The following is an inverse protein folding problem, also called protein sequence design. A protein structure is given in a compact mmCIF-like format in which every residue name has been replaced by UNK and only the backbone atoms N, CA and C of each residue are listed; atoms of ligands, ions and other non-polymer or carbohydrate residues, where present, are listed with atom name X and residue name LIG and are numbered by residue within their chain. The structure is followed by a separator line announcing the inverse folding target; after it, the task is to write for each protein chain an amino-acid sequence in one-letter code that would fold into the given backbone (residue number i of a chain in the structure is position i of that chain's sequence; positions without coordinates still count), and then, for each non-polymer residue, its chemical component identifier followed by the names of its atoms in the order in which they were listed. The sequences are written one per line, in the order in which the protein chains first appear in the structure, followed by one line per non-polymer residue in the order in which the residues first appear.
data_IF_438698434791
#
_entry.id   IF_438698434791
#
_cell.length_a   1.000
_cell.length_b   1.000
_cell.length_c   1.000
_cell.angle_alpha   90.00
_cell.angle_beta   90.00
_cell.angle_gamma   90.00
#
_symmetry.space_group_name_H-M   'P 1'
#
loop_
_entity.id
_entity.type
_entity.pdbx_description
1 polymer ?
#
# COMPACT_ATOMS: atom_id res chain seq x y z
N UNK A 1 -23.71 -17.50 -18.02
CA UNK A 1 -23.43 -17.41 -16.46
C UNK A 1 -22.58 -18.81 -15.95
N UNK A 2 -21.11 -18.58 -15.90
CA UNK A 2 -20.25 -19.60 -15.81
C UNK A 2 -20.00 -20.18 -14.34
N UNK A 3 -21.07 -19.38 -13.23
CA UNK A 3 -20.10 -19.77 -12.03
C UNK A 3 -20.00 -21.38 -11.57
N UNK A 4 -19.28 -21.61 -10.84
CA UNK A 4 -19.65 -23.14 -10.56
C UNK A 4 -20.41 -23.82 -9.51
N UNK A 5 -21.21 -24.93 -9.88
CA UNK A 5 -22.24 -25.29 -9.51
C UNK A 5 -21.76 -25.68 -7.84
N UNK A 6 -21.01 -26.05 -7.18
CA UNK A 6 -20.80 -25.90 -5.97
C UNK A 6 -20.64 -24.48 -5.29
N UNK A 7 -20.03 -24.02 -5.80
CA UNK A 7 -19.90 -22.08 -5.30
C UNK A 7 -22.03 -21.75 -5.69
N UNK A 8 -22.45 -22.11 -6.59
CA UNK A 8 -23.56 -21.50 -6.23
C UNK A 8 -24.60 -22.27 -5.06
N UNK A 9 -24.48 -23.32 -4.98
CA UNK A 9 -24.96 -24.00 -3.51
C UNK A 9 -23.99 -23.34 -2.55
N UNK A 10 -23.37 -23.27 -2.60
CA UNK A 10 -22.81 -22.55 -1.31
C UNK A 10 -23.21 -20.99 -0.70
N UNK A 11 -23.24 -20.53 -2.10
CA UNK A 11 -24.62 -19.02 -1.89
C UNK A 11 -25.38 -19.44 -1.18
N UNK A 12 -26.08 -20.33 -1.63
CA UNK A 12 -27.52 -20.29 -1.45
C UNK A 12 -27.78 -20.91 0.13
N UNK A 13 -26.94 -21.80 0.44
CA UNK A 13 -26.80 -22.06 2.15
C UNK A 13 -26.34 -21.22 2.85
N UNK A 14 -25.46 -19.99 2.54
CA UNK A 14 -24.59 -19.21 3.21
C UNK A 14 -25.51 -17.53 3.05
N UNK A 15 -25.97 -17.88 2.13
CA UNK A 15 -27.06 -16.09 1.62
C UNK A 15 -28.18 -16.66 1.45
N UNK A 16 -28.98 -17.15 2.28
CA UNK A 16 -30.48 -17.63 1.54
C UNK A 16 -31.37 -16.91 0.64
N UNK A 17 -31.48 -16.16 1.98
CA UNK A 17 -32.15 -14.29 1.33
C UNK A 17 -31.49 -13.79 -0.17
N UNK A 18 -30.19 -13.65 -0.04
CA UNK A 18 -29.30 -12.56 -0.87
C UNK A 18 -28.87 -13.53 -1.95
N UNK A 19 -28.80 -14.72 -2.22
CA UNK A 19 -27.59 -15.49 -3.41
C UNK A 19 -28.60 -15.35 -4.74
N UNK A 20 -29.77 -15.03 -4.94
CA UNK A 20 -30.51 -14.76 -6.05
C UNK A 20 -30.21 -13.14 -6.66
N UNK A 21 -30.43 -12.47 -5.76
CA UNK A 21 -29.45 -10.69 -5.90
C UNK A 21 -27.73 -11.00 -6.63
N UNK A 22 -27.21 -12.00 -5.32
CA UNK A 22 -25.58 -12.24 -5.81
C UNK A 22 -25.35 -12.79 -7.36
N UNK A 23 -25.88 -13.41 -7.72
CA UNK A 23 -25.46 -14.18 -8.69
C UNK A 23 -25.30 -13.49 -9.86
N UNK A 24 -26.69 -13.14 -10.14
CA UNK A 24 -26.56 -11.98 -12.11
C UNK A 24 -25.64 -10.79 -11.22
N UNK A 25 -25.20 -10.14 -9.87
CA UNK A 25 -24.00 -9.09 -9.92
C UNK A 25 -22.77 -9.72 -10.46
N UNK A 26 -22.64 -10.93 -10.74
CA UNK A 26 -21.22 -11.58 -10.90
C UNK A 26 -21.06 -11.06 -12.45
N UNK A 27 -21.98 -10.88 -13.07
CA UNK A 27 -21.57 -10.36 -14.95
C UNK A 27 -21.87 -8.77 -15.02
N UNK A 28 -22.59 -8.04 -14.22
CA UNK A 28 -22.75 -7.08 -13.53
C UNK A 28 -21.00 -6.29 -14.28
N UNK A 29 -20.75 -5.32 -14.92
CA UNK A 29 -19.69 -4.48 -15.08
C UNK A 29 -19.18 -3.61 -13.60
N UNK A 30 -17.93 -3.85 -13.18
CA UNK A 30 -17.41 -2.87 -12.09
C UNK A 30 -17.28 -2.10 -12.31
N UNK A 31 -17.73 -0.94 -11.53
CA UNK A 31 -17.70 0.13 -11.81
C UNK A 31 -15.96 0.78 -11.52
N UNK A 32 -15.58 1.31 -12.04
CA UNK A 32 -13.38 1.86 -12.01
C UNK A 32 -13.56 2.62 -10.67
N UNK A 33 -12.77 2.30 -9.95
CA UNK A 33 -12.91 3.15 -8.74
C UNK A 33 -11.33 3.62 -8.53
N UNK A 34 -11.02 4.72 -7.83
CA UNK A 34 -9.59 5.30 -7.59
C UNK A 34 -9.30 6.02 -6.40
N UNK A 35 -8.42 5.44 -5.72
CA UNK A 35 -8.43 6.30 -4.24
C UNK A 35 -7.13 7.66 -4.61
N UNK A 36 -7.15 8.59 -4.19
CA UNK A 36 -7.20 10.42 -4.53
C UNK A 36 -5.69 10.27 -3.68
N UNK A 37 -4.32 11.04 -4.45
CA UNK A 37 -3.61 11.42 -3.54
C UNK A 37 -4.37 12.77 -2.75
N UNK A 38 -3.86 12.89 -1.60
CA UNK A 38 -4.49 14.51 -1.05
C UNK A 38 -4.06 15.50 -1.67
N UNK A 39 -2.87 15.53 -1.95
CA UNK A 39 -1.70 17.35 -2.68
C UNK A 39 -2.11 16.76 -4.19
N UNK A 40 -2.17 15.85 -4.10
CA UNK A 40 -1.19 15.84 -5.71
C UNK A 40 -2.94 15.62 -6.80
N UNK A 41 -3.91 15.42 -6.65
CA UNK A 41 -5.03 14.88 -7.34
C UNK A 41 -5.80 15.91 -8.23
N UNK A 42 -5.89 17.31 -7.34
CA UNK A 42 -6.25 18.56 -7.73
C UNK A 42 -6.15 19.26 -8.95
N UNK A 43 -4.72 18.52 -9.28
CA UNK A 43 -4.02 18.93 -10.87
C UNK A 43 -4.58 17.58 -12.14
N UNK A 44 -5.27 17.27 -11.61
CA UNK A 44 -6.24 15.83 -12.84
C UNK A 44 -7.40 16.58 -13.22
N UNK A 45 -8.18 16.07 -14.25
CA UNK A 45 -9.13 16.53 -15.03
C UNK A 45 -10.06 15.23 -14.48
N UNK A 46 -9.92 14.35 -13.74
CA UNK A 46 -10.39 13.00 -13.07
C UNK A 46 -11.81 13.83 -12.40
N UNK A 47 -13.28 13.10 -12.68
CA UNK A 47 -14.24 13.74 -12.05
C UNK A 47 -14.87 11.72 -11.94
N UNK A 48 -15.54 12.18 -10.48
CA UNK A 48 -16.37 10.88 -10.35
C UNK A 48 -17.41 11.48 -9.11
N UNK A 49 -17.97 10.16 -8.52
CA UNK A 49 -18.72 10.45 -7.05
C UNK A 49 -17.87 9.48 -6.11
N UNK A 50 -18.16 10.13 -4.64
CA UNK A 50 -16.99 9.83 -3.41
C UNK A 50 -17.69 8.97 -3.26
N UNK A 51 -16.68 7.97 -3.18
CA UNK A 51 -17.03 6.44 -1.97
C UNK A 51 -17.22 7.01 -0.77
N UNK A 52 -18.76 6.45 -0.51
CA UNK A 52 -19.38 6.90 0.52
C UNK A 52 -18.25 6.94 2.37
N UNK A 53 -17.60 5.14 1.88
CA UNK A 53 -16.98 4.94 3.21
C UNK A 53 -15.17 5.20 3.05
N UNK A 54 -15.15 6.24 1.92
CA UNK A 54 -13.64 6.15 2.05
C UNK A 54 -13.43 8.26 1.46
N UNK A 55 -13.09 8.94 2.03
CA UNK A 55 -13.08 10.48 1.77
C UNK A 55 -12.34 10.55 0.95
N UNK A 56 -10.98 9.39 0.57
CA UNK A 56 -9.99 9.65 -0.43
C UNK A 56 -10.21 8.56 -2.16
N UNK A 57 -11.37 8.05 -1.57
CA UNK A 57 -12.27 7.08 -2.65
C UNK A 57 -12.97 7.91 -3.73
N UNK A 58 -12.94 7.43 -5.09
CA UNK A 58 -13.84 8.27 -6.28
C UNK A 58 -14.22 7.03 -7.06
N UNK A 59 -15.53 6.90 -7.56
CA UNK A 59 -16.41 6.30 -8.50
C UNK A 59 -16.08 6.87 -9.61
N UNK A 60 -15.32 6.40 -10.78
CA UNK A 60 -15.13 6.95 -12.13
C UNK A 60 -16.35 6.59 -13.10
N UNK A 61 -17.15 7.52 -13.54
CA UNK A 61 -17.84 7.25 -14.67
C UNK A 61 -17.76 6.96 -15.88
N UNK A 62 -16.42 6.79 -16.15
CA UNK A 62 -15.79 6.18 -17.31
C UNK A 62 -13.90 5.68 -16.58
N UNK A 63 -13.81 4.46 -17.22
CA UNK A 63 -12.06 3.96 -16.84
C UNK A 63 -11.25 4.29 -17.85
N UNK A 64 -10.24 5.77 -17.21
CA UNK A 64 -8.96 6.17 -17.97
C UNK A 64 -8.13 5.10 -18.65
N UNK A 65 -7.54 5.61 -19.91
CA UNK A 65 -6.14 4.54 -19.79
C UNK A 65 -5.64 4.83 -19.18
N UNK A 66 -5.15 4.79 -17.92
CA UNK A 66 -4.21 4.37 -16.64
C UNK A 66 -2.47 4.61 -17.02
N UNK A 67 -2.73 3.62 -18.25
CA UNK A 67 -1.24 3.23 -18.51
C UNK A 67 -0.34 4.66 -19.46
N UNK A 68 -1.08 5.57 -19.37
CA UNK A 68 -1.03 6.60 -21.04
C UNK A 68 -1.38 7.97 -20.24
N UNK A 69 -1.87 8.05 -18.60
CA UNK A 69 -2.50 9.10 -18.27
C UNK A 69 -0.94 9.58 -17.04
N UNK A 70 -0.43 10.93 -17.54
CA UNK A 70 0.84 11.50 -16.48
C UNK A 70 0.80 11.65 -15.34
N UNK A 71 -0.86 11.81 -14.81
CA UNK A 71 -0.62 11.87 -13.31
C UNK A 71 -0.84 10.24 -12.47
N UNK A 72 -1.33 9.41 -13.23
CA UNK A 72 -1.31 8.41 -12.84
C UNK A 72 0.27 7.89 -12.20
N UNK A 73 1.07 8.20 -13.20
CA UNK A 73 2.74 7.90 -13.41
C UNK A 73 3.26 8.95 -12.19
N UNK A 74 2.87 9.96 -11.99
CA UNK A 74 3.06 10.67 -11.42
C UNK A 74 2.28 10.92 -9.15
N UNK A 75 1.35 9.79 -9.59
CA UNK A 75 1.33 9.19 -8.13
C UNK A 75 0.08 10.21 -7.66
N UNK A 76 -0.51 10.69 -8.44
CA UNK A 76 -1.74 11.59 -8.45
C UNK A 76 -2.91 10.92 -7.74
N UNK A 77 -3.30 9.52 -8.31
CA UNK A 77 -4.44 8.78 -8.05
C UNK A 77 -3.63 7.47 -8.08
N UNK A 78 -4.28 6.21 -7.68
CA UNK A 78 -4.34 4.76 -7.83
C UNK A 78 -5.63 4.22 -7.98
N UNK A 79 -5.52 2.83 -9.16
CA UNK A 79 -6.57 2.57 -9.46
C UNK A 79 -6.81 0.87 -7.74
N UNK A 80 -8.06 2.01 -7.49
CA UNK A 80 -8.22 1.06 -5.91
C UNK A 80 -9.69 0.45 -6.37
N UNK A 81 -10.13 -0.70 -5.52
CA UNK A 81 -11.36 -1.24 -5.85
C UNK A 81 -12.04 -0.51 -4.95
N UNK A 82 -13.38 -0.23 -4.49
CA UNK A 82 -14.14 0.33 -3.83
C UNK A 82 -14.30 -0.16 -2.71
N UNK A 83 -14.75 -1.29 -2.67
CA UNK A 83 -15.47 -2.02 -1.55
C UNK A 83 -13.65 -2.25 -0.52
N UNK A 84 -12.84 -2.73 -0.89
CA UNK A 84 -11.58 -2.61 0.06
C UNK A 84 -11.37 -1.17 0.33
N UNK A 85 -11.57 0.02 0.13
CA UNK A 85 -11.21 0.69 0.76
C UNK A 85 -12.09 1.07 2.41
N UNK A 86 -13.07 0.39 2.23
CA UNK A 86 -13.69 0.36 3.81
C UNK A 86 -12.75 0.39 4.83
N UNK A 87 -11.42 -0.97 4.35
CA UNK A 87 -10.28 -1.00 5.46
C UNK A 87 -9.98 0.17 5.68
N UNK A 88 -10.08 1.85 5.28
CA UNK A 88 -9.54 2.83 5.65
C UNK A 88 -10.48 3.36 7.23
N UNK A 89 -11.79 2.92 7.09
CA UNK A 89 -12.52 3.79 7.65
C UNK A 89 -12.58 2.68 9.48
N UNK A 90 -12.01 1.41 8.90
CA UNK A 90 -11.80 0.55 10.55
C UNK A 90 -10.20 0.80 11.04
N UNK A 91 -8.96 1.48 9.53
CA UNK A 91 -7.89 1.82 10.26
C UNK A 91 -7.98 3.09 11.06
N UNK A 92 -8.70 4.16 10.86
CA UNK A 92 -9.01 5.70 11.62
C UNK A 92 -9.00 5.22 13.04
N UNK A 93 -9.78 4.15 12.94
CA UNK A 93 -10.49 3.79 14.38
C UNK A 93 -9.34 2.64 15.33
N UNK A 94 -8.49 2.52 14.61
CA UNK A 94 -7.21 1.68 14.98
C UNK A 94 -6.41 2.86 15.58
N UNK A 95 -6.16 3.79 14.99
CA UNK A 95 -4.80 4.39 15.42
C UNK A 95 -5.52 5.88 16.04
N UNK A 96 -6.82 6.02 16.09
CA UNK A 96 -7.28 7.44 17.03
C UNK A 96 -6.62 7.73 18.06
N UNK A 97 -6.27 7.31 18.71
CA UNK A 97 -5.77 7.37 20.26
C UNK A 97 -4.27 7.02 19.92
N UNK A 98 -3.79 6.23 19.01
CA UNK A 98 -2.53 6.57 18.80
C UNK A 98 -1.39 7.45 18.88
N UNK A 99 -0.46 7.98 19.45
CA UNK A 99 0.39 8.99 19.35
C UNK A 99 1.66 8.32 18.65
N UNK A 100 2.09 8.36 17.04
CA UNK A 100 3.09 8.45 16.23
C UNK A 100 2.80 6.63 16.02
N UNK A 101 1.73 6.05 15.87
CA UNK A 101 1.81 4.42 15.61
C UNK A 101 2.55 4.10 14.66
N UNK A 102 3.23 2.98 15.19
CA UNK A 102 4.06 1.67 14.25
C UNK A 102 2.81 0.81 13.56
N UNK A 103 3.02 1.10 12.21
CA UNK A 103 2.09 -0.05 11.24
C UNK A 103 3.08 -1.00 10.77
N UNK A 104 2.15 -2.70 10.80
CA UNK A 104 2.70 -3.17 9.74
C UNK A 104 1.83 -3.73 8.62
N UNK A 105 2.27 -3.68 7.08
CA UNK A 105 0.95 -4.41 5.99
C UNK A 105 1.56 -5.53 6.08
N UNK A 106 1.24 -6.78 6.55
CA UNK A 106 2.15 -7.88 6.37
C UNK A 106 1.76 -8.97 4.96
N UNK A 107 0.91 -8.07 3.95
CA UNK A 107 0.33 -8.99 3.02
C UNK A 107 0.33 -7.48 1.99
N UNK A 108 1.24 -6.85 1.84
CA UNK A 108 1.25 -5.67 1.55
C UNK A 108 0.76 -5.38 -0.28
N UNK A 109 1.96 -6.19 -1.00
CA UNK A 109 1.34 -5.73 -2.43
C UNK A 109 0.00 -6.01 -3.04
N UNK A 110 -0.16 -5.15 -4.28
CA UNK A 110 0.50 -4.42 -4.83
C UNK A 110 0.48 -2.89 -4.44
N UNK A 111 -0.57 -3.07 -3.62
CA UNK A 111 -0.01 -1.28 -2.54
C UNK A 111 -1.05 -0.67 -1.63
N UNK A 112 -2.22 -0.99 -2.62
CA UNK A 112 -3.40 0.14 -2.38
C UNK A 112 -3.61 0.36 -0.96
N UNK A 113 -3.78 -0.74 -0.30
CA UNK A 113 -4.00 -0.76 1.70
C UNK A 113 -3.36 -0.19 1.95
N UNK A 114 -2.02 -0.50 1.44
CA UNK A 114 -0.38 0.68 1.84
C UNK A 114 -1.06 1.82 1.35
N UNK A 115 -1.17 2.49 0.46
CA UNK A 115 -1.39 3.63 0.08
C UNK A 115 -2.68 4.49 1.29
N UNK A 116 -3.67 4.21 1.36
CA UNK A 116 -4.87 4.25 2.23
C UNK A 116 -3.98 4.54 3.67
N UNK A 117 -3.39 3.16 4.46
CA UNK A 117 -2.56 3.71 5.78
C UNK A 117 -1.33 4.88 5.83
N UNK A 118 -0.73 4.55 4.77
CA UNK A 118 0.43 5.64 4.72
C UNK A 118 -0.43 7.13 4.57
N UNK A 119 -1.40 7.37 4.03
CA UNK A 119 -2.06 8.79 3.82
C UNK A 119 -3.07 9.08 4.82
N UNK A 120 -3.39 8.23 5.68
CA UNK A 120 -3.83 8.02 6.92
C UNK A 120 -3.22 8.26 8.13
N UNK A 121 -1.76 8.22 8.22
CA UNK A 121 -0.88 8.20 9.26
C UNK A 121 -0.20 9.42 9.31
N UNK A 122 -0.09 10.28 7.80
CA UNK A 122 0.19 11.57 7.59
C UNK A 122 1.95 11.66 8.11
N UNK A 123 2.37 12.32 8.76
CA UNK A 123 3.74 12.45 9.16
C UNK A 123 3.83 12.12 10.83
N UNK A 124 3.03 11.63 11.19
CA UNK A 124 3.16 10.90 13.07
C UNK A 124 3.39 9.65 12.41
N UNK A 125 2.92 8.95 12.10
CA UNK A 125 3.58 7.26 11.80
C UNK A 125 4.47 7.29 11.27
N UNK A 126 4.73 5.45 10.90
CA UNK A 126 5.52 4.98 10.27
C UNK A 126 4.27 3.77 9.83
N UNK A 127 4.88 3.17 8.59
CA UNK A 127 4.11 1.94 7.72
C UNK A 127 5.72 0.66 7.46
N UNK A 128 5.37 0.19 7.77
CA UNK A 128 5.92 -0.95 7.11
C UNK A 128 5.36 -2.18 6.48
N UNK A 129 5.48 -1.90 4.97
CA UNK A 129 4.86 -2.74 3.83
C UNK A 129 5.86 -3.98 3.38
N UNK A 130 4.72 -5.44 3.81
CA UNK A 130 5.86 -6.34 3.78
C UNK A 130 5.28 -7.38 2.23
N UNK A 131 6.05 -7.84 2.04
CA UNK A 131 5.58 -8.92 0.87
C UNK A 131 6.68 -9.19 0.72
N UNK A 132 6.36 -11.32 0.36
CA UNK A 132 7.65 -12.08 0.29
C UNK A 132 8.12 -12.36 -0.72
N UNK A 133 7.13 -12.07 -2.08
CA UNK A 133 7.51 -12.63 -3.12
C UNK A 133 8.23 -11.30 -3.97
N UNK A 134 9.44 -11.68 -4.43
CA UNK A 134 10.46 -10.22 -5.04
C UNK A 134 9.84 -9.65 -6.31
N UNK A 135 8.93 -10.31 -7.10
CA UNK A 135 8.23 -9.48 -8.34
C UNK A 135 6.81 -8.55 -7.57
N UNK A 136 6.43 -9.23 -6.83
CA UNK A 136 5.40 -8.41 -6.11
C UNK A 136 5.73 -7.29 -5.13
N UNK A 137 6.83 -7.63 -4.42
CA UNK A 137 7.46 -6.23 -3.45
C UNK A 137 8.31 -5.57 -4.40
N UNK A 138 8.63 -5.62 -5.80
CA UNK A 138 8.87 -4.86 -6.51
C UNK A 138 7.88 -3.58 -7.29
N UNK A 139 6.63 -4.28 -7.06
CA UNK A 139 5.58 -3.29 -7.60
C UNK A 139 4.91 -2.51 -6.61
N UNK A 140 4.99 -3.17 -5.43
CA UNK A 140 4.37 -2.36 -4.29
C UNK A 140 5.32 -1.23 -3.68
N UNK A 141 7.10 -1.48 -4.28
CA UNK A 141 7.83 0.05 -4.13
C UNK A 141 7.66 0.70 -5.04
N UNK A 142 6.98 0.41 -6.34
CA UNK A 142 6.68 1.14 -7.54
C UNK A 142 5.65 2.22 -6.95
N UNK A 143 4.92 1.81 -6.47
CA UNK A 143 3.54 2.13 -6.00
C UNK A 143 3.73 3.26 -4.98
N UNK A 144 4.09 2.75 -3.83
CA UNK A 144 4.86 3.61 -2.54
C UNK A 144 5.62 4.58 -3.21
N UNK A 145 6.69 4.27 -4.13
CA UNK A 145 7.70 5.53 -4.30
C UNK A 145 6.59 6.93 -5.51
N UNK A 146 6.14 6.51 -6.23
CA UNK A 146 5.14 7.18 -7.29
C UNK A 146 4.08 7.86 -6.13
N UNK A 147 3.58 7.55 -4.96
CA UNK A 147 2.90 7.87 -4.22
C UNK A 147 3.22 8.79 -3.40
N UNK A 148 4.23 8.64 -3.06
CA UNK A 148 5.42 9.57 -2.45
C UNK A 148 5.65 10.27 -0.91
N UNK A 149 4.88 9.48 -0.02
CA UNK A 149 4.57 9.32 1.20
C UNK A 149 6.14 8.91 2.20
N UNK A 150 6.57 10.10 2.86
CA UNK A 150 8.05 9.49 3.28
C UNK A 150 8.23 8.74 4.55
N UNK A 151 7.24 8.48 4.60
CA UNK A 151 7.52 7.21 6.51
C UNK A 151 6.58 6.24 5.45
N UNK A 152 7.17 5.05 4.98
CA UNK A 152 6.93 4.45 4.41
C UNK A 152 7.94 3.23 4.40
N UNK A 153 8.36 2.34 4.56
CA UNK A 153 9.14 1.42 4.42
C UNK A 153 9.02 -0.20 4.19
N UNK A 154 9.86 -0.31 3.09
CA UNK A 154 9.27 -1.73 2.36
C UNK A 154 10.02 -3.09 2.64
N UNK A 155 9.67 -3.70 3.33
CA UNK A 155 10.51 -5.06 3.72
C UNK A 155 10.05 -6.70 2.77
N UNK A 156 10.83 -7.47 2.89
CA UNK A 156 11.02 -8.54 2.05
C UNK A 156 11.11 -10.11 2.77
N UNK A 157 10.28 -10.31 3.80
CA UNK A 157 11.00 -11.48 4.79
C UNK A 157 9.71 -12.03 5.02
N UNK A 158 9.57 -13.37 5.17
CA UNK A 158 8.74 -14.17 5.56
C UNK A 158 8.71 -13.74 7.01
N UNK A 159 7.08 -14.15 7.37
CA UNK A 159 6.77 -13.42 8.93
C UNK A 159 6.97 -13.94 9.73
N UNK A 160 7.50 -15.29 10.15
CA UNK A 160 8.21 -16.07 10.68
C UNK A 160 9.98 -15.58 10.90
N UNK A 161 10.13 -15.29 9.91
CA UNK A 161 11.99 -14.44 10.45
C UNK A 161 11.92 -13.24 10.31
N UNK A 162 10.83 -12.79 10.89
CA UNK A 162 10.78 -10.99 11.30
C UNK A 162 11.52 -11.48 12.88
N UNK A 163 12.94 -10.72 13.40
CA UNK A 163 13.51 -11.11 14.38
C UNK A 163 12.77 -10.53 15.36
N UNK A 164 11.66 -9.69 16.02
CA UNK A 164 11.09 -9.10 16.98
C UNK A 164 10.12 -9.84 17.19
N UNK A 165 9.38 -8.98 18.41
CA UNK A 165 7.97 -9.59 18.74
C UNK A 165 7.44 -8.36 19.43
N UNK A 166 6.05 -7.90 19.44
CA UNK A 166 5.20 -6.96 19.92
C UNK A 166 6.12 -5.57 19.91
N UNK A 167 6.46 -5.26 18.38
CA UNK A 167 6.53 -4.36 17.61
C UNK A 167 5.73 -3.08 17.61
N UNK A 168 4.42 -3.58 16.91
CA UNK A 168 3.44 -2.76 16.05
C UNK A 168 2.25 -2.35 16.96
N UNK A 169 2.10 -1.51 16.97
CA UNK A 169 0.79 -0.93 17.52
C UNK A 169 -0.47 -1.56 16.46
N UNK A 170 -0.18 -1.47 15.17
CA UNK A 170 -1.19 -1.89 14.59
C UNK A 170 -0.77 -2.91 13.25
N UNK A 171 -0.91 -4.24 13.23
CA UNK A 171 -0.89 -5.16 12.53
C UNK A 171 -2.30 -5.42 11.32
N UNK A 172 -1.72 -4.76 10.02
CA UNK A 172 -2.80 -5.38 8.90
C UNK A 172 -2.58 -6.13 8.27
N UNK A 173 -3.41 -7.37 7.94
CA UNK A 173 -3.22 -8.48 7.06
C UNK A 173 -4.38 -8.71 6.21
N UNK A 174 -4.11 -8.00 5.22
CA UNK A 174 -5.05 -8.58 3.33
C UNK A 174 -4.34 -10.20 3.09
N UNK A 175 -5.76 -10.66 3.74
CA UNK A 175 -4.42 -12.35 3.54
C UNK A 175 -5.16 -12.93 2.09
N UNK A 176 -3.80 -13.79 1.85
CA UNK A 176 -4.16 -14.87 0.59
C UNK A 176 -5.34 -15.45 0.66
N UNK A 177 -6.37 -15.48 -0.04
CA UNK A 177 -7.74 -15.87 -0.30
C UNK A 177 -8.24 -16.71 -1.28
N UNK A 178 -8.82 -17.28 -1.03
CA UNK A 178 -9.99 -18.57 -2.30
C UNK A 178 -10.45 -16.94 -3.69
N UNK A 179 -10.40 -15.56 -2.91
CA UNK A 179 -10.90 -15.08 -4.05
C UNK A 179 -12.06 -15.10 -4.53
N UNK A 180 -13.18 -15.16 -3.91
CA UNK A 180 -14.37 -15.52 -4.45
C UNK A 180 -15.28 -14.44 -4.86
N UNK A 181 -14.80 -12.78 -4.03
CA UNK A 181 -14.93 -11.65 -4.83
C UNK A 181 -14.60 -11.56 -6.33
N UNK A 182 -13.16 -12.11 -6.80
CA UNK A 182 -12.70 -11.47 -7.64
C UNK A 182 -12.97 -12.21 -9.03
N UNK A 183 -14.36 -12.97 -8.75
CA UNK A 183 -15.04 -13.56 -10.06
C UNK A 183 -16.06 -12.76 -10.57
N UNK A 184 -16.08 -11.19 -10.26
CA UNK A 184 -16.79 -10.30 -11.20
C UNK A 184 -15.68 -9.88 -12.35
N UNK A 185 -14.25 -9.76 -11.60
CA UNK A 185 -13.48 -9.30 -12.28
C UNK A 185 -12.99 -10.03 -13.20
N UNK A 186 -12.44 -11.49 -12.66
CA UNK A 186 -11.44 -12.36 -12.88
C UNK A 186 -12.42 -13.84 -13.70
N UNK A 187 -12.92 -13.58 -14.65
CA UNK A 187 -14.12 -14.30 -15.47
C UNK A 187 -13.11 -16.11 -15.33
N UNK A 188 -12.15 -16.05 -16.43
CA UNK A 188 -11.05 -17.19 -16.05
C UNK A 188 -10.77 -17.75 -14.30
N UNK A 189 -10.96 -16.86 -13.42
CA UNK A 189 -10.81 -17.88 -12.22
C UNK A 189 -11.76 -18.74 -11.52
N UNK A 190 -13.13 -18.53 -12.33
CA UNK A 190 -14.61 -19.16 -11.99
C UNK A 190 -14.19 -20.24 -12.40
N UNK A 191 -13.47 -20.88 -12.95
CA UNK A 191 -13.36 -22.27 -13.73
C UNK A 191 -11.85 -23.10 -12.63
N UNK A 192 -11.24 -22.16 -11.91
CA UNK A 192 -10.02 -22.76 -11.52
C UNK A 192 -10.49 -23.30 -9.87
N UNK A 193 -11.75 -22.56 -9.36
CA UNK A 193 -12.28 -22.35 -8.22
C UNK A 193 -12.51 -24.08 -7.58
N UNK A 194 -12.32 -24.50 -6.18
CA UNK A 194 -12.87 -25.62 -5.97
C UNK A 194 -13.34 -25.37 -3.92
N UNK A 195 -14.30 -25.66 -3.79
CA UNK A 195 -14.67 -25.69 -2.31
C UNK A 195 -13.22 -25.87 -1.32
N UNK A 196 -12.67 -26.86 -1.50
CA UNK A 196 -11.42 -27.19 -0.72
C UNK A 196 -10.27 -26.26 -0.73
N UNK A 197 -10.47 -25.30 -1.91
CA UNK A 197 -9.76 -23.89 -1.55
C UNK A 197 -9.49 -22.95 -0.85
N UNK A 198 -10.80 -22.58 -0.14
CA UNK A 198 -10.66 -21.98 1.08
C UNK A 198 -10.33 -22.67 2.13
N UNK A 199 -10.55 -24.01 2.52
CA UNK A 199 -9.99 -24.49 3.34
C UNK A 199 -8.40 -24.52 3.47
N UNK A 200 -7.58 -24.45 2.24
CA UNK A 200 -6.40 -24.28 1.75
C UNK A 200 -5.84 -23.41 2.28
N UNK A 201 -6.46 -22.31 2.37
CA UNK A 201 -6.16 -20.75 2.43
C UNK A 201 -6.27 -20.58 4.00
N UNK A 202 -7.30 -20.78 4.58
CA UNK A 202 -7.88 -20.94 6.28
C UNK A 202 -6.34 -21.27 6.53
N UNK A 203 -6.06 -21.92 6.32
CA UNK A 203 -4.39 -22.89 7.02
C UNK A 203 -3.27 -22.07 6.87
N UNK A 204 -3.32 -21.57 5.65
CA UNK A 204 -2.22 -20.83 5.42
C UNK A 204 -2.19 -19.18 6.22
N UNK A 205 -4.17 -18.71 5.94
CA UNK A 205 -3.69 -17.20 7.19
C UNK A 205 -3.79 -17.81 8.48
N UNK A 206 -4.04 -18.98 9.21
CA UNK A 206 -3.29 -19.34 10.43
C UNK A 206 -2.24 -19.02 10.76
N UNK A 207 -1.20 -19.72 9.85
CA UNK A 207 -0.07 -19.13 10.03
C UNK A 207 0.43 -17.50 9.78
N UNK A 208 -0.13 -17.49 9.31
CA UNK A 208 0.30 -15.54 8.84
C UNK A 208 -0.19 -14.82 10.13
N UNK A 209 -1.40 -15.40 10.70
CA UNK A 209 -2.08 -14.43 11.87
C UNK A 209 -1.40 -14.74 12.82
N UNK A 210 -1.06 -16.51 13.42
CA UNK A 210 0.04 -16.67 14.44
C UNK A 210 1.08 -15.32 14.53
N UNK A 211 1.74 -15.28 13.61
CA UNK A 211 3.04 -14.26 13.15
C UNK A 211 2.26 -12.66 13.32
N UNK A 212 1.20 -12.78 13.47
CA UNK A 212 0.61 -10.79 12.93
C UNK A 212 0.86 -10.54 14.68
N UNK A 213 0.34 -12.10 15.34
CA UNK A 213 -0.37 -11.81 16.84
C UNK A 213 1.42 -11.53 17.52
N UNK A 214 2.05 -11.97 16.81
CA UNK A 214 3.31 -12.22 17.52
C UNK A 214 4.27 -10.46 17.56
N UNK A 215 4.09 -10.45 16.43
CA UNK A 215 4.06 -9.45 16.02
C UNK A 215 3.49 -7.97 16.69
N UNK A 216 2.51 -7.97 16.54
CA UNK A 216 1.71 -7.00 17.64
C UNK A 216 1.43 -6.56 18.99
N UNK A 217 1.91 -5.20 19.54
CA UNK A 217 2.02 -5.42 21.09
C UNK A 217 0.96 -5.53 21.65
N UNK A 218 0.73 -5.58 23.07
CA UNK A 218 -0.52 -5.78 24.18
C UNK A 218 -0.65 -4.53 23.70
N UNK A 219 -2.17 -4.65 23.90
CA UNK A 219 -2.86 -3.28 23.37
C UNK A 219 -3.35 -3.02 22.08
N UNK A 220 -2.10 -3.42 21.36
CA UNK A 220 -2.50 -3.18 19.56
C UNK A 220 -3.75 -3.65 18.98
N UNK A 221 -3.99 -3.26 17.89
CA UNK A 221 -4.48 -3.82 16.99
C UNK A 221 -4.65 -4.32 15.82
N UNK A 222 -5.23 -5.61 15.38
CA UNK A 222 -5.21 -6.24 14.52
C UNK A 222 -6.01 -6.31 13.37
N UNK A 223 -5.87 -5.59 12.24
CA UNK A 223 -7.07 -5.12 10.86
C UNK A 223 -6.53 -6.65 9.99
N UNK A 224 -7.90 -7.40 10.03
CA UNK A 224 -8.18 -8.49 9.07
C UNK A 224 -8.63 -8.25 8.00
N UNK A 225 -8.38 -8.32 6.60
CA UNK A 225 -9.18 -8.44 5.15
C UNK A 225 -9.59 -9.33 4.88
N UNK A 226 -10.32 -9.95 4.17
CA UNK A 226 -10.10 -10.87 2.54
C UNK A 226 -10.84 -10.30 1.62
N UNK A 227 -10.98 -10.98 0.09
CA UNK A 227 -11.63 -10.31 -0.76
C UNK A 227 -12.42 -12.05 -0.67
N UNK A 228 -13.22 -12.55 -0.16
CA UNK A 228 -14.09 -14.20 -0.17
C UNK A 228 -14.90 -13.92 0.59
N UNK A 229 -16.22 -15.08 0.44
CA UNK A 229 -17.13 -14.57 0.96
C UNK A 229 -17.11 -16.12 2.03
N UNK A 230 -16.10 -17.04 1.92
CA UNK A 230 -15.86 -18.05 2.42
C UNK A 230 -15.79 -18.12 4.09
N UNK A 231 -17.06 -18.90 4.96
CA UNK A 231 -16.80 -18.46 6.42
C UNK A 231 -15.59 -19.34 7.32
N UNK A 232 -15.02 -19.89 6.69
CA UNK A 232 -13.28 -20.51 6.86
C UNK A 232 -12.70 -19.54 6.80
N UNK A 233 -12.68 -18.71 5.87
CA UNK A 233 -11.91 -17.61 6.16
C UNK A 233 -11.66 -16.23 6.53
N UNK A 234 -12.81 -16.25 7.26
CA UNK A 234 -13.79 -14.96 7.56
C UNK A 234 -13.90 -15.04 9.04
N UNK A 235 -15.16 -15.53 9.11
CA UNK A 235 -15.90 -15.83 10.73
C UNK A 235 -15.29 -16.59 11.36
N UNK A 236 -14.85 -17.78 10.89
CA UNK A 236 -13.98 -19.09 11.66
C UNK A 236 -12.64 -18.34 11.91
N UNK A 237 -12.08 -17.66 11.52
CA UNK A 237 -11.44 -16.59 11.69
C UNK A 237 -10.94 -15.74 13.05
N UNK A 238 -12.08 -15.15 12.99
CA UNK A 238 -12.41 -14.61 13.98
C UNK A 238 -12.66 -15.58 15.41
N UNK A 239 -13.07 -16.67 15.01
CA UNK A 239 -13.28 -17.39 16.53
C UNK A 239 -12.28 -18.24 16.82
N UNK A 240 -11.04 -18.65 15.78
CA UNK A 240 -9.52 -18.56 15.98
C UNK A 240 -8.73 -17.77 17.00
N UNK A 241 -9.02 -16.67 16.35
CA UNK A 241 -8.17 -15.90 16.86
C UNK A 241 -8.32 -15.81 18.45
N UNK A 242 -10.14 -15.15 18.59
CA UNK A 242 -10.53 -14.72 20.00
C UNK A 242 -9.93 -16.08 20.98
N UNK A 243 -10.35 -17.38 20.54
CA UNK A 243 -10.11 -18.67 21.40
C UNK A 243 -8.70 -18.80 21.53
N UNK A 244 -7.81 -18.57 20.62
CA UNK A 244 -6.18 -18.82 20.43
C UNK A 244 -5.31 -17.81 21.26
N UNK A 245 -5.65 -16.69 21.01
CA UNK A 245 -4.91 -15.66 21.45
C UNK A 245 -5.79 -14.50 22.40
N UNK A 246 -6.98 -14.82 22.73
CA UNK A 246 -7.73 -14.04 23.40
C UNK A 246 -8.14 -12.57 22.85
N UNK A 247 -7.80 -12.17 21.42
CA UNK A 247 -8.30 -11.01 20.99
C UNK A 247 -9.54 -10.53 21.23
N UNK A 248 -9.86 -9.27 21.46
CA UNK A 248 -10.94 -8.45 21.72
C UNK A 248 -11.61 -8.52 20.49
N UNK A 249 -12.87 -8.29 19.96
CA UNK A 249 -13.09 -8.05 18.61
C UNK A 249 -13.88 -6.58 18.97
N UNK A 250 -13.54 -5.53 18.20
CA UNK A 250 -13.95 -3.65 18.16
C UNK A 250 -14.88 -3.54 17.57
N UNK A 251 -15.92 -3.16 17.91
CA UNK A 251 -17.01 -2.78 16.81
C UNK A 251 -17.16 -1.47 16.27
N UNK A 252 -17.17 -1.39 15.02
CA UNK A 252 -16.73 -0.49 14.60
C UNK A 252 -18.26 0.36 13.49
N UNK A 253 -18.34 1.45 14.10
CA UNK A 253 -19.93 2.02 13.24
C UNK A 253 -20.18 2.06 12.15
N UNK A 254 -21.02 1.04 11.60
CA UNK A 254 -21.02 1.71 9.56
C UNK A 254 -22.75 1.75 9.70
N UNK A 255 -22.29 2.91 8.62
CA UNK A 255 -23.67 3.77 7.87
C UNK A 255 -24.27 2.82 7.62
N UNK A 256 -25.74 2.98 7.71
CA UNK A 256 -27.23 2.36 6.69
C UNK A 256 -26.54 2.42 5.15
N UNK A 257 -26.29 3.85 4.77
CA UNK A 257 -26.00 3.45 3.03
C UNK A 257 -24.74 3.36 2.95
N UNK A 258 -24.32 3.01 3.26
CA UNK A 258 -22.57 2.46 2.66
C UNK A 258 -23.43 0.63 2.51
N UNK A 259 -24.50 0.23 2.86
CA UNK A 259 -24.87 -1.28 2.36
C UNK A 259 -23.65 -2.41 3.01
N UNK A 260 -23.32 -2.29 4.04
CA UNK A 260 -22.38 -3.31 4.61
C UNK A 260 -23.05 -4.03 5.27
N UNK A 261 -22.81 -5.25 5.50
CA UNK A 261 -23.41 -6.30 6.07
C UNK A 261 -22.65 -6.46 7.02
N UNK A 262 -23.14 -6.69 8.67
CA UNK A 262 -22.53 -6.70 9.72
C UNK A 262 -23.26 -8.06 10.08
N UNK A 263 -22.02 -9.08 10.02
CA UNK A 263 -21.82 -10.62 10.74
C UNK A 263 -21.62 -10.34 11.75
N UNK A 264 -22.45 -10.99 12.75
CA UNK A 264 -22.65 -10.90 14.46
C UNK A 264 -22.41 -12.48 14.41
N UNK A 265 -21.02 -12.65 14.88
CA UNK A 265 -20.40 -14.23 14.93
C UNK A 265 -20.22 -14.03 16.95
N UNK A 266 -20.23 -15.43 17.26
CA UNK A 266 -20.19 -15.95 18.58
C UNK A 266 -19.12 -14.96 19.59
N UNK A 267 -17.95 -14.83 18.31
CA UNK A 267 -16.93 -14.27 18.98
C UNK A 267 -16.71 -12.65 18.68
N UNK A 268 -17.62 -12.06 18.02
CA UNK A 268 -17.33 -10.57 17.42
C UNK A 268 -18.10 -10.47 16.47
N UNK A 269 -17.64 -9.21 15.54
CA UNK A 269 -18.34 -8.27 14.32
C UNK A 269 -17.29 -8.98 13.02
N UNK A 270 -17.74 -8.91 12.27
CA UNK A 270 -17.19 -8.79 10.80
C UNK A 270 -17.74 -7.87 9.93
N UNK A 271 -17.37 -7.17 8.89
CA UNK A 271 -17.50 -6.02 8.22
C UNK A 271 -18.09 -7.12 6.48
N UNK A 272 -18.85 -7.43 5.75
CA UNK A 272 -18.78 -7.55 4.84
C UNK A 272 -19.56 -6.75 3.51
N UNK A 273 -19.13 -6.58 1.78
CA UNK A 273 -19.36 -5.91 1.45
C UNK A 273 -20.09 -6.95 0.24
N UNK A 274 -20.78 -7.19 -0.12
CA UNK A 274 -21.54 -8.11 -1.12
C UNK A 274 -21.83 -7.47 -2.92
N UNK A 275 -21.38 -8.37 -3.70
CA UNK A 275 -21.13 -7.50 -4.76
C UNK A 275 -22.81 -6.77 -5.55
N UNK A 276 -23.42 -7.60 -4.95
CA UNK A 276 -25.46 -7.11 -5.76
C UNK A 276 -25.69 -6.11 -5.07
N UNK A 277 -25.02 -4.98 -3.72
CA UNK A 277 -25.31 -4.13 -3.22
C UNK A 277 -24.57 -3.18 -3.09
N UNK A 278 -23.26 -2.72 -3.57
CA UNK A 278 -22.27 -2.47 -3.61
C UNK A 278 -21.51 -2.14 -5.29
N UNK A 279 -20.90 -1.08 -5.37
CA UNK A 279 -20.26 -0.84 -6.86
C UNK A 279 -18.92 -2.03 -7.27
N UNK A 280 -18.47 -2.18 -5.96
CA UNK A 280 -17.26 -2.96 -5.91
C UNK A 280 -17.00 -4.18 -6.20
N UNK A 281 -16.42 -5.01 -5.82
CA UNK A 281 -15.96 -6.75 -5.52
C UNK A 281 -16.63 -7.21 -4.25
N UNK A 282 -16.30 -8.43 -3.82
CA UNK A 282 -16.80 -8.69 -2.25
C UNK A 282 -15.44 -8.58 -1.47
N UNK A 283 -15.76 -8.33 -0.49
CA UNK A 283 -14.50 -7.43 0.70
C UNK A 283 -15.19 -8.07 1.66
N UNK A 284 -14.43 -8.38 2.53
CA UNK A 284 -14.69 -8.32 4.10
C UNK A 284 -13.52 -8.17 5.09
N UNK A 285 -14.00 -7.31 6.39
CA UNK A 285 -12.89 -7.21 7.05
C UNK A 285 -13.27 -7.01 8.74
N UNK A 286 -12.71 -7.24 9.58
CA UNK A 286 -12.45 -6.88 11.24
C UNK A 286 -11.49 -6.31 12.08
N UNK A 287 -11.64 -5.37 13.09
CA UNK A 287 -10.85 -5.24 13.64
C UNK A 287 -10.68 -5.90 15.03
N UNK A 288 -9.88 -6.47 15.45
CA UNK A 288 -9.46 -7.16 16.76
C UNK A 288 -8.11 -6.35 17.71
N UNK A 289 -8.18 -6.28 19.15
CA UNK A 289 -7.59 -6.00 20.10
C UNK A 289 -6.97 -6.70 20.77
N UNK A 290 -5.40 -6.54 21.16
CA UNK A 290 -4.54 -7.79 21.80
C UNK A 290 -5.01 -7.09 23.06
N UNK A 291 -5.47 -8.39 24.36
CA UNK A 291 -5.50 -7.56 25.12
C UNK A 291 -3.68 -7.14 26.17
N UNK A 292 -4.27 -6.34 26.95
CA UNK A 292 -2.92 -5.73 27.28
C UNK A 292 -2.07 -6.25 28.13
N UNK A 293 -0.72 -6.16 28.22
CA UNK A 293 -0.25 -6.71 29.31
C UNK A 293 1.65 -6.03 28.89
N UNK A 294 2.77 -6.50 29.63
CA UNK A 294 3.86 -6.05 30.01
C UNK A 294 4.77 -6.45 28.28
N UNK A 295 5.29 -5.66 28.17
CA UNK A 295 6.13 -5.79 26.73
C UNK A 295 7.61 -5.63 27.65
N UNK A 296 8.62 -6.57 27.32
CA UNK A 296 9.85 -6.72 27.73
C UNK A 296 10.30 -6.03 27.06
N UNK A 297 11.47 -4.65 27.36
CA UNK A 297 12.08 -3.77 26.26
C UNK A 297 12.88 -4.66 25.22
N UNK A 298 12.65 -4.81 23.95
CA UNK A 298 13.44 -5.47 23.20
C UNK A 298 14.55 -4.87 22.90
N UNK A 299 15.67 -5.66 23.54
CA UNK A 299 17.10 -5.42 22.83
C UNK A 299 17.12 -5.70 21.47
N UNK A 300 18.25 -4.92 20.61
CA UNK A 300 18.43 -5.04 19.51
C UNK A 300 19.83 -5.34 19.35
N UNK A 301 20.88 -6.31 18.77
CA UNK A 301 21.96 -6.19 18.46
C UNK A 301 22.06 -5.67 16.45
N UNK A 302 21.85 -4.54 16.46
CA UNK A 302 22.05 -3.73 15.40
C UNK A 302 23.39 -4.15 14.70
N UNK A 303 23.28 -4.80 13.66
CA UNK A 303 24.48 -5.15 12.35
C UNK A 303 24.25 -4.15 11.05
N UNK A 304 23.42 -3.66 11.06
CA UNK A 304 23.50 -2.42 10.09
C UNK A 304 24.68 -1.24 10.50
N UNK A 305 25.43 -0.86 9.24
CA UNK A 305 25.88 0.19 8.93
C UNK A 305 25.28 0.81 8.40
N UNK A 306 24.63 1.89 9.16
CA UNK A 306 23.76 3.12 8.63
C UNK A 306 24.66 4.08 9.28
N UNK A 307 25.21 4.92 8.51
CA UNK A 307 25.99 5.85 9.09
C UNK A 307 25.44 7.72 8.96
N UNK A 308 25.53 8.71 9.57
CA UNK A 308 25.41 9.70 9.00
C UNK A 308 26.13 10.63 7.77
N UNK A 309 25.68 10.99 6.82
CA UNK A 309 26.52 11.46 6.09
C UNK A 309 27.27 12.64 6.39
N UNK A 310 28.74 12.70 5.59
CA UNK A 310 29.66 13.53 5.95
C UNK A 310 29.20 15.17 5.40
N UNK A 311 30.23 16.11 6.28
CA UNK A 311 29.74 17.45 5.54
C UNK A 311 29.67 17.50 3.96
N UNK A 312 30.61 16.84 3.60
CA UNK A 312 30.79 17.32 2.21
C UNK A 312 29.75 16.39 1.36
N UNK A 313 29.65 15.04 1.65
CA UNK A 313 27.98 14.79 1.35
C UNK A 313 27.16 14.91 0.95
N UNK A 314 26.80 15.71 2.56
CA UNK A 314 25.72 16.61 2.53
C UNK A 314 25.35 17.65 2.02
N UNK A 315 26.50 18.60 1.92
CA UNK A 315 26.45 19.44 0.86
C UNK A 315 26.26 18.71 -0.90
N UNK A 316 26.37 18.11 -1.15
CA UNK A 316 26.23 17.88 -2.53
C UNK A 316 24.85 16.75 -2.53
N UNK A 317 24.36 16.62 -1.38
CA UNK A 317 23.00 16.21 -1.54
C UNK A 317 22.00 16.97 -1.13
N UNK A 318 22.09 18.58 -0.83
CA UNK A 318 21.85 19.87 -1.05
C UNK A 318 20.96 20.39 -2.31
N UNK A 319 21.82 20.12 -2.88
CA UNK A 319 21.50 20.38 -4.69
C UNK A 319 20.58 19.74 -4.77
N UNK A 320 19.51 18.48 -4.32
CA UNK A 320 18.56 17.96 -4.82
C UNK A 320 17.50 17.82 -4.18
N UNK A 321 17.81 18.25 -2.56
CA UNK A 321 16.95 18.23 -0.98
C UNK A 321 16.94 19.66 -0.18
N UNK A 322 15.98 19.46 0.43
CA UNK A 322 15.84 20.54 1.17
C UNK A 322 17.17 20.33 2.59
N UNK A 323 17.48 21.43 2.88
CA UNK A 323 19.01 21.17 3.92
C UNK A 323 17.95 20.88 5.85
N UNK A 324 16.45 21.48 5.42
CA UNK A 324 15.94 20.34 6.99
C UNK A 324 15.67 19.35 7.38
N UNK A 325 15.76 18.75 6.38
CA UNK A 325 15.97 17.02 6.18
C UNK A 325 16.92 16.20 6.84
N UNK A 326 16.18 15.33 7.35
CA UNK A 326 17.44 14.49 8.22
C UNK A 326 17.68 13.20 6.99
N UNK A 327 19.13 13.00 7.07
CA UNK A 327 19.45 11.61 6.06
C UNK A 327 20.10 10.85 6.68
N UNK A 328 20.16 9.64 6.12
CA UNK A 328 21.13 8.66 6.99
C UNK A 328 21.46 8.03 4.77
N UNK A 329 22.93 7.42 5.30
CA UNK A 329 23.39 6.36 4.16
C UNK A 329 23.82 5.13 4.67
N UNK A 330 23.57 3.86 3.88
CA UNK A 330 23.92 2.84 3.75
C UNK A 330 25.67 2.74 3.69
N UNK A 331 26.09 1.42 3.45
CA UNK A 331 27.55 1.25 3.35
C UNK A 331 27.84 0.98 1.70
N UNK A 332 26.63 0.74 0.78
CA UNK A 332 26.72 0.71 -0.95
C UNK A 332 26.47 1.94 -1.41
N UNK A 333 26.26 3.34 -0.61
CA UNK A 333 26.73 4.91 -0.75
C UNK A 333 25.13 5.07 -1.10
N UNK A 334 24.00 4.47 -0.58
CA UNK A 334 22.39 4.77 -1.14
C UNK A 334 22.14 5.50 0.26
N UNK A 335 21.31 6.82 -0.21
CA UNK A 335 20.92 7.54 0.78
C UNK A 335 19.47 7.59 1.30
N UNK A 336 19.18 7.61 2.15
CA UNK A 336 17.89 7.90 2.34
C UNK A 336 16.96 8.46 3.48
N UNK A 337 16.25 9.06 3.14
CA UNK A 337 15.35 10.04 4.37
C UNK A 337 15.50 9.68 5.66
N UNK A 338 16.08 10.07 7.04
CA UNK A 338 15.46 9.65 8.65
C UNK A 338 14.87 10.01 8.77
N UNK A 339 13.32 9.45 8.97
CA UNK A 339 12.07 9.91 9.73
C UNK A 339 11.80 9.19 10.61
N UNK A 340 12.13 8.11 10.94
CA UNK A 340 12.32 7.61 11.70
C UNK A 340 12.50 8.03 12.90
N UNK A 341 11.56 7.75 14.19
CA UNK A 341 11.10 8.74 15.70
C UNK A 341 12.18 7.43 15.86
N UNK A 342 12.86 7.79 17.28
CA UNK A 342 14.33 7.25 17.76
C UNK A 342 13.90 5.72 18.54
N UNK A 343 12.93 5.30 18.80
CA UNK A 343 12.50 4.29 19.36
C UNK A 343 12.24 2.84 18.32
N UNK A 344 11.53 3.11 16.96
CA UNK A 344 11.45 2.77 15.90
C UNK A 344 12.66 2.78 15.55
N UNK A 345 13.57 3.55 15.37
CA UNK A 345 15.07 3.40 14.99
C UNK A 345 16.07 2.16 14.23
N UNK A 346 15.76 1.91 15.91
CA UNK A 346 16.67 0.73 16.41
C UNK A 346 16.19 -1.01 16.28
N UNK A 347 14.87 -0.87 16.45
CA UNK A 347 14.06 -1.79 15.49
C UNK A 347 14.09 -2.06 14.19
N UNK A 348 14.00 -0.75 13.36
CA UNK A 348 14.50 -0.91 11.96
C UNK A 348 15.64 -1.50 11.62
N UNK A 349 16.89 -0.81 12.77
CA UNK A 349 18.42 -1.34 12.26
C UNK A 349 18.67 -2.21 12.03
N UNK A 350 17.64 -3.39 12.88
CA UNK A 350 18.06 -4.84 12.95
C UNK A 350 17.32 -5.80 11.69
N UNK A 351 16.50 -4.99 11.02
CA UNK A 351 15.73 -5.81 10.05
C UNK A 351 16.60 -5.27 8.22
N UNK A 352 17.13 -4.24 8.41
CA UNK A 352 17.92 -3.02 7.30
C UNK A 352 18.12 -3.85 6.51
N UNK A 353 18.87 -5.26 6.58
CA UNK A 353 19.32 -6.13 5.50
C UNK A 353 18.63 -6.35 4.69
N UNK A 354 17.29 -6.74 4.66
CA UNK A 354 16.63 -7.07 4.05
C UNK A 354 15.24 -5.71 3.77
N UNK A 355 15.61 -5.15 3.92
CA UNK A 355 14.59 -3.98 4.47
C UNK A 355 14.98 -2.80 3.10
N UNK A 356 14.33 -1.87 2.65
CA UNK A 356 14.40 -0.34 1.84
C UNK A 356 14.32 0.27 3.72
N UNK A 357 15.45 1.40 3.63
CA UNK A 357 15.51 2.04 4.61
C UNK A 357 14.50 3.04 4.49
N UNK A 358 13.18 3.07 3.86
CA UNK A 358 12.69 4.35 3.45
C UNK A 358 12.88 4.61 2.06
N UNK A 359 12.55 6.02 1.76
CA UNK A 359 12.19 7.05 0.68
C UNK A 359 14.20 7.16 0.52
N UNK A 360 14.58 6.53 -1.05
CA UNK A 360 15.39 6.87 -1.87
C UNK A 360 15.59 8.44 -1.89
N UNK A 361 17.08 8.77 -1.84
CA UNK A 361 17.28 10.28 -2.02
C UNK A 361 17.98 10.01 -2.92
N UNK A 362 18.94 9.00 -3.00
CA UNK A 362 19.68 8.67 -4.01
C UNK A 362 20.97 8.08 -3.67
N UNK A 363 22.00 8.06 -4.82
CA UNK A 363 23.20 7.36 -4.90
C UNK A 363 24.41 7.94 -4.71
N UNK A 364 25.40 7.73 -3.99
CA UNK A 364 26.78 7.96 -4.48
C UNK A 364 27.25 6.90 -5.22
N UNK A 365 27.82 7.60 -6.71
CA UNK A 365 28.40 6.90 -7.18
C UNK A 365 30.01 6.82 -7.29
N UNK A 366 30.92 6.77 -6.33
CA UNK A 366 32.40 7.58 -6.46
C UNK A 366 32.09 8.67 -6.08
N UNK A 367 32.29 10.02 -6.56
CA UNK A 367 31.78 10.83 -6.20
C UNK A 367 30.90 12.08 -6.75
N UNK A 368 30.31 11.30 -7.30
CA UNK A 368 28.97 11.81 -7.51
C UNK A 368 27.62 11.29 -6.76
N UNK A 369 26.78 12.47 -7.02
CA UNK A 369 25.39 11.59 -6.16
C UNK A 369 24.32 11.69 -7.74
N UNK A 370 23.52 10.53 -7.80
CA UNK A 370 22.78 10.96 -8.17
C UNK A 370 21.20 10.29 -7.91
N UNK A 371 20.78 11.06 -8.18
CA UNK A 371 19.34 11.53 -7.28
C UNK A 371 18.55 10.35 -7.73
N UNK A 372 17.89 9.75 -6.35
CA UNK A 372 16.51 8.33 -6.48
C UNK A 372 15.30 9.35 -7.36
N UNK A 373 14.27 7.94 -7.96
CA UNK A 373 12.96 8.03 -8.01
C UNK A 373 12.27 8.82 -6.92
N UNK A 374 12.23 7.92 -5.83
CA UNK A 374 11.32 8.27 -5.10
C UNK A 374 11.43 9.37 -4.34
N UNK A 375 12.61 10.35 -4.35
CA UNK A 375 12.20 11.79 -3.67
C UNK A 375 11.63 12.32 -4.62
N UNK A 376 11.17 12.84 -6.51
CA UNK A 376 10.66 13.47 -7.20
C UNK A 376 9.53 13.60 -6.80
N UNK A 377 8.40 13.07 -6.51
CA UNK A 377 7.34 12.58 -5.69
C UNK A 377 6.95 12.78 -3.98
N UNK A 378 7.91 12.87 -3.43
CA UNK A 378 7.44 13.61 -2.09
C UNK A 378 7.57 15.13 -1.77
N UNK A 379 7.58 15.93 -2.99
CA UNK A 379 7.76 17.35 -2.42
C UNK A 379 8.93 17.63 -1.51
N UNK A 380 9.97 17.12 -1.31
CA UNK A 380 11.20 17.39 -0.62
C UNK A 380 12.11 18.00 -1.45
N UNK A 381 12.09 18.11 -2.34
CA UNK A 381 13.14 18.61 -3.64
C UNK A 381 13.95 19.85 -3.17
N UNK A 382 14.93 20.30 -3.19
CA UNK A 382 16.05 21.42 -2.75
C UNK A 382 14.62 22.51 -3.93
N UNK A 383 14.35 24.04 -3.38
CA UNK A 383 13.44 24.80 -4.03
C UNK A 383 14.14 25.61 -5.00
N UNK A 384 15.54 25.22 -5.43
CA UNK A 384 16.46 25.56 -6.75
C UNK A 384 16.48 24.23 -7.54
N UNK A 385 16.34 23.40 -7.11
CA UNK A 385 16.25 22.19 -8.58
C UNK A 385 15.30 22.59 -9.72
N UNK A 386 15.78 22.78 -10.82
CA UNK A 386 15.34 23.35 -11.74
C UNK A 386 14.07 22.16 -12.54
N UNK A 387 12.75 22.57 -12.61
CA UNK A 387 11.51 22.07 -12.89
C UNK A 387 11.72 22.16 -14.79
N UNK A 388 11.92 21.05 -15.34
CA UNK A 388 11.40 20.71 -17.21
C UNK A 388 10.11 20.40 -17.63
N UNK A 389 9.33 21.43 -17.73
CA UNK A 389 7.86 21.22 -17.74
C UNK A 389 7.77 20.59 -19.11
N UNK A 390 7.31 19.33 -19.75
CA UNK A 390 7.14 18.59 -20.94
C UNK A 390 5.45 18.72 -21.01
N UNK A 391 5.60 18.62 -22.77
CA UNK A 391 4.21 18.37 -23.13
C UNK A 391 3.49 17.17 -23.48
N UNK A 392 2.42 17.04 -23.20
CA UNK A 392 1.87 15.70 -22.98
C UNK A 392 2.43 14.39 -24.51
N UNK A 393 2.89 14.62 -25.13
CA UNK A 393 3.91 13.57 -26.09
C UNK A 393 5.10 13.33 -25.14
N UNK A 394 5.63 14.33 -25.14
CA UNK A 394 6.98 14.63 -24.55
C UNK A 394 7.00 13.58 -23.33
N UNK A 395 6.51 14.17 -22.74
CA UNK A 395 6.12 13.01 -21.24
C UNK A 395 6.05 12.09 -21.20
N UNK A 396 4.63 11.23 -22.55
CA UNK A 396 4.95 9.79 -22.74
C UNK A 396 5.86 9.41 -23.33
N UNK A 397 6.58 9.86 -24.37
CA UNK A 397 7.84 9.26 -24.68
C UNK A 397 9.10 9.54 -23.34
N UNK A 398 8.87 10.38 -22.54
CA UNK A 398 9.52 10.11 -21.35
C UNK A 398 9.26 8.66 -20.52
N UNK A 399 7.92 8.48 -20.31
CA UNK A 399 7.69 7.30 -19.65
C UNK A 399 8.04 6.19 -20.25
N UNK A 400 8.25 5.89 -22.09
CA UNK A 400 8.48 5.11 -22.88
C UNK A 400 9.88 4.92 -22.53
N UNK A 401 10.92 5.79 -21.94
CA UNK A 401 12.61 6.08 -22.12
C UNK A 401 12.77 6.28 -23.53
N UNK A 402 12.04 7.26 -24.37
CA UNK A 402 12.71 7.64 -25.64
C UNK A 402 13.47 8.78 -25.42
N UNK A 403 14.27 8.66 -26.52
CA UNK A 403 15.17 9.97 -26.77
C UNK A 403 14.26 11.37 -26.72
N UNK A 404 14.55 12.46 -25.92
CA UNK A 404 13.80 13.73 -25.86
C UNK A 404 15.09 14.66 -26.19
N UNK A 405 14.73 15.75 -27.50
CA UNK A 405 15.73 16.88 -27.76
C UNK A 405 14.61 17.85 -26.44
N UNK A 406 15.60 18.37 -25.71
CA UNK A 406 15.26 19.67 -25.09
C UNK A 406 16.17 21.16 -25.38
N UNK A 407 15.55 22.11 -24.69
CA UNK A 407 16.06 23.69 -24.60
C UNK A 407 16.38 23.75 -23.12
N UNK A 408 17.81 23.58 -22.76
CA UNK A 408 18.05 23.60 -21.47
C UNK A 408 19.07 23.43 -20.82
N UNK A 409 19.87 24.26 -19.64
CA UNK A 409 21.04 24.19 -19.48
C UNK A 409 20.82 22.79 -18.79
N UNK A 410 22.51 22.38 -19.19
CA UNK A 410 22.78 21.18 -18.71
C UNK A 410 22.68 21.04 -17.24
N UNK A 411 23.13 19.45 -16.61
CA UNK A 411 22.59 19.27 -15.34
C UNK A 411 21.28 18.44 -15.19
N UNK A 412 21.24 18.23 -13.68
CA UNK A 412 20.06 17.33 -13.39
C UNK A 412 18.76 18.00 -13.67
N UNK A 413 17.46 17.96 -14.04
CA UNK A 413 16.19 18.07 -13.61
C UNK A 413 15.03 17.58 -12.86
N UNK A 414 14.08 18.23 -12.04
CA UNK A 414 12.99 17.20 -11.97
C UNK A 414 11.86 17.50 -13.30
N UNK A 415 11.86 16.39 -14.00
CA UNK A 415 10.77 16.60 -15.26
C UNK A 415 9.75 16.81 -14.72
N UNK A 416 8.35 17.17 -14.99
CA UNK A 416 7.25 18.06 -14.90
C UNK A 416 6.32 17.84 -15.76
N UNK A 417 4.82 17.73 -15.60
CA UNK A 417 3.39 17.80 -16.49
C UNK A 417 2.77 18.42 -15.86
N UNK A 418 2.25 19.28 -16.13
CA UNK A 418 0.99 20.20 -15.48
C UNK A 418 1.13 20.44 -13.59
N UNK A 419 2.56 20.66 -13.65
CA UNK A 419 2.86 21.02 -12.34
C UNK A 419 2.97 19.84 -11.42
N UNK A 420 3.10 19.10 -11.76
CA UNK A 420 2.91 17.64 -11.41
C UNK A 420 4.54 16.88 -11.25
N UNK A 421 4.81 16.40 -10.54
CA UNK A 421 6.69 16.06 -10.99
C UNK A 421 7.02 14.69 -11.41
N UNK A 422 7.04 14.18 -12.44
CA UNK A 422 6.93 12.70 -12.87
C UNK A 422 8.04 11.75 -12.40
N UNK A 423 9.23 12.44 -12.26
CA UNK A 423 10.93 11.69 -12.30
C UNK A 423 12.22 12.88 -12.28
N UNK A 424 12.93 12.39 -12.71
CA UNK A 424 14.14 12.68 -12.81
C UNK A 424 15.14 12.40 -14.45
N UNK A 425 15.59 13.71 -14.80
CA UNK A 425 16.41 13.80 -16.07
C UNK A 425 17.68 14.64 -15.78
N UNK A 426 18.59 14.43 -16.64
CA UNK A 426 20.18 15.11 -16.82
C UNK A 426 20.09 15.85 -18.49
N UNK A 427 20.22 16.64 -18.43
CA UNK A 427 20.08 17.28 -19.63
C UNK A 427 21.97 17.84 -20.21
N UNK A 428 22.32 17.01 -21.16
CA UNK A 428 23.48 17.15 -21.19
C UNK A 428 23.63 17.37 -22.68
N UNK A 429 24.23 18.71 -23.56
CA UNK A 429 23.92 19.40 -24.64
C UNK A 429 22.50 19.22 -24.93
N UNK A 430 21.78 19.58 -25.92
CA UNK A 430 20.27 19.22 -26.52
C UNK A 430 19.35 18.00 -26.14
N UNK A 431 19.84 16.51 -25.23
CA UNK A 431 19.44 15.72 -25.21
C UNK A 431 19.29 15.51 -23.97
N UNK A 432 18.04 15.05 -23.42
CA UNK A 432 17.83 14.58 -21.84
C UNK A 432 17.64 13.25 -22.04
N UNK A 433 18.86 12.79 -21.03
CA UNK A 433 18.90 11.73 -20.74
C UNK A 433 17.71 11.33 -19.52
N UNK A 434 17.43 10.37 -19.55
CA UNK A 434 16.42 9.85 -19.09
C UNK A 434 16.45 8.84 -17.67
N UNK A 435 16.41 9.54 -16.37
CA UNK A 435 16.41 9.21 -15.51
C UNK A 435 14.99 8.32 -14.62
N UNK A 436 14.13 8.27 -15.73
CA UNK A 436 12.65 7.18 -15.01
C UNK A 436 13.81 5.36 -14.85
N UNK A 437 12.77 5.14 -13.62
CA UNK A 437 13.34 3.14 -13.54
C UNK A 437 12.75 2.91 -14.63
N UNK A 438 13.71 1.63 -15.46
CA UNK A 438 13.31 1.03 -16.82
C UNK A 438 12.09 0.06 -16.19
N UNK A 439 12.24 -0.25 -15.06
CA UNK A 439 11.06 -1.31 -14.67
C UNK A 439 9.53 -1.05 -14.98
N UNK A 440 9.24 0.72 -14.91
CA UNK A 440 8.41 1.73 -14.35
C UNK A 440 8.06 1.73 -16.01
N UNK A 441 9.04 1.91 -16.74
CA UNK A 441 8.42 2.05 -18.31
C UNK A 441 6.99 1.52 -19.23
N UNK A 442 6.76 2.56 -19.77
CA UNK A 442 5.26 1.85 -20.32
C UNK A 442 5.65 1.17 -21.74
N UNK A 443 5.20 -0.41 -21.88
CA UNK A 443 5.38 -1.23 -22.31
C UNK A 443 4.46 -0.98 -24.00
N UNK A 444 4.05 -0.19 -24.88
CA UNK A 444 3.61 0.07 -26.01
C UNK A 444 2.35 0.50 -25.54
#
# INVERSE_FOLDING_TARGET
MNLPEAFVNRLKTQFPEQWELMIPAYDREIQTSVLKHPKKFKHTSIVGEAVPWNSLGMLLKERPKFTFDPHYHAGAYYSQEANSMLIGHLFEQAIQEIENPAVLDLCAAPGGKSLIYSTLLGESGVLVANEVIPQRLSILRENLDKWGIPNVFTLGMYPNKIPFTHCFDVVAVDAPCSGEGLFRKQVDYRGEWKESFAHTCAVRQHEILEEAVRLLKPGGYLLYSTCTFAPEENEEIISYLADEFQLENISVEMKNEWNVDVVAGTFGEGYRMLPHNTPGEGFFCTLLKKPEGHTEKIRFKSNSKIVPLTAKERSTVNAFIREDVALVKNEKGLVFLDTLQHTFKEIWRAILPNANAGTLVGEFMKDKFIPGQGIANTGIECNDVRKLELSYDDVIRYLKKEVIQVESEAGFVVITFEQQNIGWGKVVGTRLNNNYPNEWRIRS
#
